data_IF_821169340204
#
_entry.id   IF_821169340204
#
_cell.length_a   1.000
_cell.length_b   1.000
_cell.length_c   1.000
_cell.angle_alpha   90.00
_cell.angle_beta   90.00
_cell.angle_gamma   90.00
#
_symmetry.space_group_name_H-M   'P 1'
#
loop_
_entity.id
_entity.type
_entity.pdbx_description
1 polymer ?
#
# COMPACT_ATOMS: atom_id res chain seq x y z
N UNK A 1 12.43 -4.61 -4.88
CA UNK A 1 11.33 -5.36 -4.42
C UNK A 1 10.18 -5.84 -5.73
N UNK A 2 9.60 -6.82 -5.71
CA UNK A 2 8.79 -7.21 -6.94
C UNK A 2 7.32 -6.75 -6.80
N UNK A 3 6.49 -6.23 -7.80
CA UNK A 3 5.06 -5.76 -7.50
C UNK A 3 4.76 -6.09 -8.84
N UNK A 4 3.73 -7.52 -8.61
CA UNK A 4 2.96 -7.95 -9.92
C UNK A 4 1.35 -7.57 -10.16
N UNK A 5 1.63 -6.85 -10.80
CA UNK A 5 -0.06 -6.00 -10.94
C UNK A 5 -0.83 -7.25 -11.91
N UNK A 6 -1.96 -8.11 -10.86
CA UNK A 6 -3.21 -8.96 -11.43
C UNK A 6 -4.11 -8.27 -12.12
N UNK A 7 -4.30 -6.87 -11.76
CA UNK A 7 -6.05 -6.31 -12.52
C UNK A 7 -5.93 -5.09 -11.74
N UNK A 8 -5.63 -4.18 -12.85
CA UNK A 8 -5.67 -2.81 -12.72
C UNK A 8 -6.96 -2.21 -13.79
N UNK A 9 -7.79 -2.04 -12.61
CA UNK A 9 -9.15 -1.69 -13.38
C UNK A 9 -8.78 0.20 -12.82
N UNK A 10 -9.64 1.05 -13.18
CA UNK A 10 -9.61 2.71 -12.49
C UNK A 10 -9.79 2.48 -10.94
N UNK A 11 -10.75 1.71 -10.23
CA UNK A 11 -11.09 1.94 -9.23
C UNK A 11 -10.83 0.89 -8.44
N UNK A 12 -10.04 -0.10 -9.25
CA UNK A 12 -9.46 -1.86 -8.05
C UNK A 12 -8.71 -2.03 -8.87
N UNK A 13 -7.69 -2.08 -7.93
CA UNK A 13 -5.88 -2.89 -8.44
C UNK A 13 -6.35 -4.29 -7.20
N UNK A 14 -5.30 -5.34 -7.63
CA UNK A 14 -5.08 -6.23 -7.18
C UNK A 14 -3.37 -6.55 -7.77
N UNK A 15 -3.07 -6.45 -6.62
CA UNK A 15 -0.85 -6.89 -6.98
C UNK A 15 -0.38 -7.52 -5.65
N UNK A 16 0.18 -8.50 -6.53
CA UNK A 16 0.71 -9.50 -5.73
C UNK A 16 2.29 -8.97 -5.11
N UNK A 17 2.56 -8.33 -4.08
CA UNK A 17 3.56 -7.35 -3.56
C UNK A 17 4.47 -9.31 -2.63
N UNK A 18 6.10 -8.52 -3.06
CA UNK A 18 7.01 -9.26 -2.69
C UNK A 18 7.29 -9.19 -1.40
N UNK A 19 7.25 -8.95 -0.50
CA UNK A 19 7.26 -8.63 0.56
C UNK A 19 6.17 -8.07 1.82
N UNK A 20 5.70 -8.82 2.41
CA UNK A 20 4.79 -8.84 3.60
C UNK A 20 4.66 -7.63 4.42
N UNK A 21 5.97 -6.98 4.68
CA UNK A 21 5.75 -6.15 5.70
C UNK A 21 5.14 -4.65 4.79
N UNK A 22 5.65 -4.84 3.33
CA UNK A 22 5.46 -3.93 2.40
C UNK A 22 3.87 -3.32 2.85
N UNK A 23 3.18 -4.88 2.21
CA UNK A 23 1.48 -5.23 2.02
C UNK A 23 1.27 -4.51 2.81
N UNK A 24 1.51 -4.53 4.39
CA UNK A 24 0.96 -4.37 5.83
C UNK A 24 0.98 -2.77 5.61
N UNK A 25 2.01 -2.41 5.60
CA UNK A 25 2.00 -0.87 5.75
C UNK A 25 1.16 -0.27 4.61
N UNK A 26 1.47 -0.52 3.08
CA UNK A 26 0.53 0.16 2.42
C UNK A 26 -1.42 -0.22 2.86
N UNK A 27 -1.58 -1.02 3.47
CA UNK A 27 -2.58 -1.18 3.61
C UNK A 27 -3.10 -0.45 5.24
N UNK A 28 -2.59 -0.45 5.86
CA UNK A 28 -2.54 0.53 6.62
C UNK A 28 -2.67 1.97 6.56
N UNK A 29 -2.09 2.42 5.25
CA UNK A 29 -2.13 3.89 5.06
C UNK A 29 -3.09 4.25 3.82
N UNK A 30 -3.14 2.88 3.10
CA UNK A 30 -4.61 3.29 2.21
C UNK A 30 -5.79 3.30 2.88
N UNK A 31 -5.95 2.76 4.32
CA UNK A 31 -6.91 2.50 5.05
C UNK A 31 -7.01 4.24 5.27
N UNK A 32 -6.09 4.69 5.91
CA UNK A 32 -6.50 5.89 6.41
C UNK A 32 -7.37 7.04 5.20
N UNK A 33 -7.46 6.38 4.29
CA UNK A 33 -8.03 7.27 3.00
C UNK A 33 -9.48 7.16 2.79
N UNK A 34 -9.82 8.38 2.59
CA UNK A 34 -11.49 7.92 3.02
C UNK A 34 -11.87 7.69 1.55
N UNK A 35 -11.24 7.83 0.27
CA UNK A 35 -11.74 7.86 -0.87
C UNK A 35 -11.85 5.85 -0.94
N UNK A 36 -10.55 5.39 -0.22
CA UNK A 36 -10.67 3.84 -0.32
C UNK A 36 -11.82 3.09 0.20
N UNK A 37 -12.45 2.33 -0.10
CA UNK A 37 -13.72 1.99 0.23
C UNK A 37 -13.41 0.31 0.49
N UNK A 38 -12.55 -0.47 0.10
CA UNK A 38 -11.91 -1.73 0.78
C UNK A 38 -9.88 -1.77 0.55
N UNK A 39 -9.57 -2.06 1.36
CA UNK A 39 -8.30 -2.67 1.60
C UNK A 39 -7.77 -3.43 2.37
N UNK A 40 -7.00 -4.73 1.59
CA UNK A 40 -6.85 -6.18 2.58
C UNK A 40 -6.01 -6.79 1.67
N UNK A 41 -5.11 -7.91 2.36
CA UNK A 41 -3.77 -8.74 1.47
C UNK A 41 -4.76 -10.02 2.13
N UNK A 42 -4.87 -11.06 1.15
CA UNK A 42 -4.71 -12.22 1.17
C UNK A 42 -3.41 -13.23 0.50
N UNK A 43 -2.93 -14.15 1.25
CA UNK A 43 -2.00 -15.20 1.09
C UNK A 43 -2.50 -16.38 0.72
N UNK A 44 -2.94 -17.18 -0.10
CA UNK A 44 -3.62 -18.49 -0.48
C UNK A 44 -2.80 -19.29 -0.12
N UNK A 45 -0.97 -19.45 0.24
CA UNK A 45 -0.32 -20.39 0.39
C UNK A 45 0.31 -19.26 1.28
N UNK A 46 1.14 -20.22 2.67
CA UNK A 46 2.38 -19.47 3.13
C UNK A 46 3.93 -19.07 2.24
N UNK A 47 3.79 -20.80 1.16
CA UNK A 47 4.99 -20.05 -0.06
C UNK A 47 4.61 -19.22 -1.24
N UNK A 48 3.30 -18.28 -1.11
CA UNK A 48 3.11 -17.54 -1.67
C UNK A 48 3.09 -16.13 -1.56
N UNK A 49 3.26 -15.10 -2.20
CA UNK A 49 3.25 -13.47 -2.07
C UNK A 49 1.72 -13.27 -1.97
N UNK A 50 2.15 -11.99 -1.23
CA UNK A 50 0.60 -11.53 -0.69
C UNK A 50 -0.16 -10.62 -1.52
N UNK A 51 -1.35 -10.75 -1.99
CA UNK A 51 -2.19 -10.07 -3.17
C UNK A 51 -2.64 -9.35 -2.18
N UNK A 52 -2.23 -8.09 -2.51
CA UNK A 52 -3.29 -7.13 -2.26
C UNK A 52 -4.35 -6.74 -3.09
N UNK A 53 -5.66 -6.05 -2.33
CA UNK A 53 -6.97 -5.77 -3.11
C UNK A 53 -6.77 -4.39 -2.86
N UNK A 54 -7.16 -3.20 -3.78
CA UNK A 54 -8.07 -2.07 -3.34
C UNK A 54 -8.60 -1.97 -4.16
N UNK A 55 -9.82 -1.28 -3.54
CA UNK A 55 -11.18 -0.50 -4.08
C UNK A 55 -11.60 0.61 -3.86
N UNK A 56 -11.77 1.60 -4.62
CA UNK A 56 -11.97 3.19 -4.28
C UNK A 56 -13.25 3.58 -5.09
N UNK A 57 -13.31 5.06 -4.92
CA UNK A 57 -14.78 5.68 -5.05
C UNK A 57 -14.28 7.06 -5.13
N UNK A 58 -14.79 7.97 -6.65
CA UNK A 58 -13.85 9.19 -5.97
C UNK A 58 -12.64 9.44 -6.73
N UNK A 59 -11.68 8.85 -6.00
CA UNK A 59 -10.66 8.56 -6.74
C UNK A 59 -10.29 7.14 -7.28
N UNK A 60 -8.87 6.90 -7.94
CA UNK A 60 -8.74 6.02 -9.07
C UNK A 60 -7.88 5.25 -7.67
N UNK A 61 -7.70 4.01 -8.20
CA UNK A 61 -6.94 3.16 -7.06
C UNK A 61 -5.48 3.32 -7.48
N UNK A 62 -4.84 3.84 -8.65
CA UNK A 62 -3.75 3.94 -9.38
C UNK A 62 -3.34 5.49 -7.94
N UNK A 63 -4.47 5.90 -8.06
CA UNK A 63 -4.11 7.64 -7.23
C UNK A 63 -3.77 7.40 -5.73
N UNK A 64 -4.86 6.95 -5.28
CA UNK A 64 -4.55 6.10 -4.07
C UNK A 64 -3.33 5.65 -3.58
N UNK A 65 -2.86 5.05 -4.26
CA UNK A 65 -1.57 4.29 -4.00
C UNK A 65 -0.35 5.20 -3.90
N UNK A 66 -0.75 6.08 -5.02
CA UNK A 66 0.32 6.68 -5.31
C UNK A 66 0.81 7.74 -3.78
N UNK A 67 -0.84 8.50 -3.68
CA UNK A 67 -0.80 8.88 -2.45
C UNK A 67 -0.37 8.33 -1.30
N UNK A 68 -0.67 7.27 -0.93
CA UNK A 68 -0.21 6.15 0.34
C UNK A 68 1.38 6.27 0.24
N UNK A 69 2.12 5.65 -0.95
CA UNK A 69 3.48 5.61 -1.30
C UNK A 69 3.98 7.25 -0.36
N UNK A 70 3.37 8.26 -1.08
CA UNK A 70 4.02 9.37 -0.87
C UNK A 70 3.81 9.42 0.92
N UNK A 71 3.13 9.35 0.92
CA UNK A 71 2.53 9.76 2.76
C UNK A 71 3.72 8.79 3.96
N UNK A 72 3.66 7.44 2.99
CA UNK A 72 5.22 6.20 3.68
C UNK A 72 6.36 6.95 3.71
N UNK A 73 6.83 7.49 2.74
CA UNK A 73 8.09 8.49 2.36
C UNK A 73 8.06 9.31 3.29
N UNK A 74 7.48 10.57 3.03
CA UNK A 74 7.01 11.70 4.10
C UNK A 74 7.75 11.62 5.50
N UNK A 75 6.67 9.86 5.98
CA UNK A 75 6.55 9.72 7.28
C UNK A 75 8.07 8.94 8.13
N UNK A 76 8.51 8.39 7.14
CA UNK A 76 10.15 7.69 7.09
C UNK A 76 11.02 8.81 7.19
N UNK A 77 10.67 9.29 5.96
CA UNK A 77 11.76 10.96 6.40
C UNK A 77 11.76 11.84 7.46
N UNK A 78 11.04 11.84 7.76
CA UNK A 78 10.68 12.43 9.44
C UNK A 78 11.05 11.66 10.22
N UNK A 79 11.08 10.66 10.28
CA UNK A 79 11.29 9.63 11.75
C UNK A 79 13.05 9.98 11.33
N UNK A 80 13.39 9.93 9.94
CA UNK A 80 14.98 9.74 9.72
C UNK A 80 15.91 11.14 10.47
N UNK A 81 14.96 11.83 9.97
CA UNK A 81 15.08 13.30 10.99
C UNK A 81 15.19 13.18 12.32
N UNK A 82 13.94 12.66 12.94
CA UNK A 82 14.10 12.57 14.09
C UNK A 82 14.96 11.79 14.87
N UNK A 83 15.26 10.83 14.57
CA UNK A 83 16.15 9.94 15.13
C UNK A 83 17.76 10.98 14.86
N UNK A 84 18.04 11.51 13.78
CA UNK A 84 18.91 11.87 13.71
C UNK A 84 20.09 13.16 15.29
N UNK A 85 18.72 13.81 15.20
CA UNK A 85 18.47 14.90 16.37
C UNK A 85 18.62 14.29 18.24
N UNK A 86 18.58 12.46 18.30
CA UNK A 86 19.07 11.94 19.28
C UNK A 86 20.03 11.67 19.47
N UNK A 87 20.88 12.07 18.78
CA UNK A 87 22.63 12.32 18.97
C UNK A 87 23.50 12.82 20.17
#
# INVERSE_FOLDING_TARGET
MEINILKNDKNEIEAEIGNLTIAEILRVYLNKDSSVTFVAWKREHPTKKPILKIETKGKTAKKAINDAVAEITKDLDKFESDFKKLK
#
